data_IF_866934322443
#
_entry.id   IF_866934322443
#
_cell.length_a   1.000
_cell.length_b   1.000
_cell.length_c   1.000
_cell.angle_alpha   90.00
_cell.angle_beta   90.00
_cell.angle_gamma   90.00
#
_symmetry.space_group_name_H-M   'P 1'
#
loop_
_entity.id
_entity.type
_entity.pdbx_description
1 polymer ?
#
# COMPACT_ATOMS: atom_id res chain seq x y z
N UNK A 1 -4.59 11.58 -10.08
CA UNK A 1 -4.65 10.21 -10.62
C UNK A 1 -3.68 9.50 -10.46
N UNK A 2 -4.46 8.21 -10.59
CA UNK A 2 -3.80 7.45 -9.57
C UNK A 2 -3.13 6.00 -10.88
N UNK A 3 -2.07 5.57 -10.51
CA UNK A 3 -1.29 4.31 -11.54
C UNK A 3 -1.34 3.03 -10.44
N UNK A 4 -1.55 2.11 -11.25
CA UNK A 4 -1.75 0.76 -10.43
C UNK A 4 -0.91 0.11 -11.70
N UNK A 5 0.39 -0.66 -10.73
CA UNK A 5 0.83 -2.46 -11.63
C UNK A 5 1.71 -2.77 -10.67
N UNK A 6 1.47 -4.02 -11.32
CA UNK A 6 1.90 -5.33 -10.40
C UNK A 6 3.96 -5.37 -9.70
N UNK A 7 3.77 -5.53 -8.98
CA UNK A 7 5.66 -5.69 -8.63
C UNK A 7 5.41 -6.80 -7.52
N UNK A 8 6.84 -7.01 -7.25
CA UNK A 8 6.88 -8.56 -6.43
C UNK A 8 8.18 -8.20 -5.68
N UNK A 9 8.31 -8.38 -4.57
CA UNK A 9 9.50 -8.40 -3.08
C UNK A 9 10.46 -9.48 -2.85
N UNK A 10 11.33 -9.70 -3.84
CA UNK A 10 12.36 -10.72 -4.04
C UNK A 10 12.59 -11.01 -2.19
N UNK A 11 12.56 -10.24 -1.90
CA UNK A 11 13.32 -10.39 0.34
C UNK A 11 12.09 -10.52 1.04
N UNK A 12 11.21 -10.85 0.51
CA UNK A 12 10.05 -10.83 1.44
C UNK A 12 8.92 -11.83 0.79
N UNK A 13 8.66 -11.53 -0.39
CA UNK A 13 7.70 -13.14 -0.88
C UNK A 13 7.97 -13.04 -2.65
N UNK A 14 8.70 -13.74 -3.02
CA UNK A 14 9.27 -14.01 -4.47
C UNK A 14 7.88 -14.18 -5.45
N UNK A 15 7.27 -15.21 -4.75
CA UNK A 15 6.36 -15.89 -5.57
C UNK A 15 4.97 -15.14 -5.60
N UNK A 16 5.08 -14.26 -4.96
CA UNK A 16 3.55 -13.34 -4.84
C UNK A 16 4.11 -12.08 -5.76
N UNK A 17 2.92 -12.13 -6.64
CA UNK A 17 2.89 -10.97 -7.22
C UNK A 17 1.57 -9.84 -6.33
N UNK A 18 1.88 -8.26 -6.20
CA UNK A 18 0.86 -7.40 -5.79
C UNK A 18 0.94 -6.96 -6.60
N UNK A 19 -0.09 -6.14 -6.43
CA UNK A 19 -0.67 -4.62 -6.56
C UNK A 19 0.17 -3.46 -6.06
N UNK A 20 0.49 -2.46 -6.38
CA UNK A 20 1.27 -1.38 -6.22
C UNK A 20 0.39 0.32 -6.76
N UNK A 21 0.37 1.04 -6.17
CA UNK A 21 -0.64 2.34 -6.84
C UNK A 21 -0.04 3.47 -6.57
N UNK A 22 0.30 4.47 -6.96
CA UNK A 22 1.06 5.14 -6.78
C UNK A 22 -0.30 6.46 -7.61
N UNK A 23 -0.61 7.55 -6.50
CA UNK A 23 -1.78 8.73 -6.49
C UNK A 23 -0.51 10.07 -6.86
N UNK A 24 -0.50 10.91 -7.80
CA UNK A 24 -0.12 12.02 -7.82
C UNK A 24 -0.94 13.15 -8.54
N UNK A 25 -0.87 14.17 -7.24
CA UNK A 25 -1.44 15.67 -7.39
C UNK A 25 -1.62 15.86 -8.89
N UNK A 26 -2.76 16.54 -8.85
CA UNK A 26 -3.23 17.63 -10.76
C UNK A 26 -2.01 18.41 -10.64
N UNK A 27 -1.09 19.03 -10.01
CA UNK A 27 -0.49 20.30 -10.29
C UNK A 27 1.19 19.37 -10.16
N UNK A 28 1.35 17.98 -9.79
CA UNK A 28 2.58 17.35 -10.69
C UNK A 28 2.68 17.53 -11.98
N UNK A 29 2.22 17.23 -12.76
CA UNK A 29 2.55 17.77 -14.05
C UNK A 29 3.18 19.30 -14.31
N UNK A 30 2.26 20.20 -13.35
CA UNK A 30 2.19 21.63 -14.00
C UNK A 30 3.53 22.43 -13.07
N UNK A 31 4.13 21.61 -12.31
CA UNK A 31 5.37 22.13 -11.71
C UNK A 31 6.73 21.10 -11.24
N UNK A 32 7.10 21.04 -12.68
CA UNK A 32 8.19 19.81 -12.82
C UNK A 32 9.35 19.94 -12.02
N UNK A 33 9.70 21.32 -11.73
CA UNK A 33 10.87 21.61 -10.75
C UNK A 33 10.14 21.44 -9.40
N UNK A 34 8.87 21.47 -8.78
CA UNK A 34 8.69 21.25 -7.86
C UNK A 34 8.98 19.87 -6.92
N UNK A 35 9.24 19.82 -5.49
CA UNK A 35 9.43 18.46 -4.82
C UNK A 35 7.73 18.35 -3.94
N UNK A 36 7.47 17.19 -3.79
CA UNK A 36 6.00 16.62 -3.08
C UNK A 36 6.85 15.68 -1.71
N UNK A 37 6.06 15.62 -0.91
CA UNK A 37 5.95 14.96 0.17
C UNK A 37 5.41 13.36 -0.76
N UNK A 38 6.12 12.48 0.21
CA UNK A 38 5.41 11.18 -0.33
C UNK A 38 4.84 10.32 0.88
N UNK A 39 3.53 10.24 0.77
CA UNK A 39 3.10 9.61 2.18
C UNK A 39 2.58 7.78 1.71
N UNK A 40 3.63 6.92 2.62
CA UNK A 40 3.47 5.74 2.51
C UNK A 40 2.66 4.78 2.97
N UNK A 41 1.41 4.59 2.13
CA UNK A 41 0.64 3.39 2.51
C UNK A 41 0.30 2.05 2.55
N UNK A 42 0.40 0.94 3.92
CA UNK A 42 0.02 0.01 3.70
C UNK A 42 -1.58 -0.59 3.44
N UNK A 43 -1.90 -1.95 2.87
CA UNK A 43 -2.87 -2.06 2.41
C UNK A 43 -3.46 -1.29 1.34
N UNK A 44 -2.68 -0.82 0.33
CA UNK A 44 -3.08 -0.65 -1.15
C UNK A 44 -4.12 -0.60 -1.79
N UNK A 45 -4.77 -2.13 -1.62
CA UNK A 45 -5.74 -2.50 -2.07
C UNK A 45 -6.96 -1.82 -1.97
N UNK A 46 -6.89 -1.43 -0.35
CA UNK A 46 -7.72 -0.65 0.08
C UNK A 46 -8.34 0.74 -0.55
N UNK A 47 -7.08 1.49 -0.44
CA UNK A 47 -6.89 2.80 -0.86
C UNK A 47 -7.45 3.89 -1.20
N UNK A 48 -8.00 3.02 -2.88
CA UNK A 48 -8.36 3.94 -4.10
C UNK A 48 -9.59 3.09 -4.80
N UNK A 49 -9.21 2.33 -4.87
CA UNK A 49 -10.45 1.06 -6.05
C UNK A 49 -11.40 0.33 -5.26
N UNK A 50 -12.56 0.59 -5.49
CA UNK A 50 -13.73 -0.36 -4.80
C UNK A 50 -13.50 -1.68 -5.21
N UNK A 51 -12.87 -1.95 -6.14
CA UNK A 51 -13.06 -3.50 -6.80
C UNK A 51 -12.07 -3.93 -6.29
N UNK A 52 -10.84 -3.28 -5.65
CA UNK A 52 -9.83 -4.16 -5.31
C UNK A 52 -9.92 -4.13 -3.97
N UNK A 53 -10.76 -3.26 -3.16
CA UNK A 53 -10.73 -3.30 -1.64
C UNK A 53 -11.52 -4.68 -0.97
N UNK A 54 -10.84 -5.15 0.18
CA UNK A 54 -11.25 -6.55 0.91
C UNK A 54 -13.03 -6.55 0.95
N UNK A 55 -13.56 -5.01 1.33
CA UNK A 55 -14.82 -5.15 1.30
C UNK A 55 -15.68 -4.59 0.57
N UNK A 56 -15.20 -4.54 -0.67
CA UNK A 56 -15.75 -4.20 -2.21
C UNK A 56 -15.92 -2.51 -1.77
N UNK A 57 -15.37 -1.71 -0.37
CA UNK A 57 -15.61 -0.26 -0.45
C UNK A 57 -14.00 0.17 -0.21
N UNK A 58 -13.20 1.09 -0.78
CA UNK A 58 -12.03 1.77 -0.98
C UNK A 58 -12.18 2.74 0.31
N UNK A 59 -11.05 3.58 0.84
CA UNK A 59 -11.30 4.47 1.67
C UNK A 59 -11.30 6.19 0.71
N UNK A 60 -11.60 5.87 -0.65
CA UNK A 60 -12.05 6.65 -1.37
C UNK A 60 -10.43 8.15 -1.23
N UNK A 61 -9.41 7.63 -1.48
CA UNK A 61 -8.51 8.69 -0.97
C UNK A 61 -8.37 9.21 -2.15
N UNK A 62 -8.37 8.93 -3.66
CA UNK A 62 -8.34 9.57 -4.94
C UNK A 62 -9.47 10.99 -4.71
N UNK A 63 -10.35 10.36 -4.48
CA UNK A 63 -11.23 11.15 -4.66
C UNK A 63 -11.10 12.33 -2.99
N UNK A 64 -10.60 12.14 -2.27
CA UNK A 64 -10.48 13.05 -1.09
C UNK A 64 -9.37 13.94 -1.92
N UNK A 65 -8.36 13.40 -1.99
CA UNK A 65 -7.00 14.36 -2.55
C UNK A 65 -7.46 15.26 -4.08
N UNK A 66 -8.50 14.79 -4.61
CA UNK A 66 -8.37 15.63 -5.81
C UNK A 66 -9.67 16.72 -5.20
N UNK A 67 -10.62 16.60 -4.61
CA UNK A 67 -11.26 17.68 -4.27
C UNK A 67 -10.81 18.64 -2.78
N UNK A 68 -9.69 18.37 -2.72
CA UNK A 68 -9.03 19.29 -1.34
C UNK A 68 -7.57 19.80 -1.94
N UNK A 69 -7.13 19.15 -3.08
CA UNK A 69 -5.73 19.64 -3.71
C UNK A 69 -5.43 19.57 -2.96
N UNK A 70 -4.64 18.65 -2.37
CA UNK A 70 -3.48 18.57 -1.30
C UNK A 70 -2.47 18.00 -2.32
N UNK A 71 -1.25 18.74 -2.30
CA UNK A 71 -0.10 18.52 -3.13
C UNK A 71 0.93 17.67 -2.41
N UNK A 72 0.00 16.41 -2.40
CA UNK A 72 0.93 15.13 -1.43
C UNK A 72 0.81 14.33 -2.60
N UNK A 73 1.80 13.35 -2.94
CA UNK A 73 2.42 11.75 -3.69
C UNK A 73 1.91 10.85 -2.47
N UNK A 74 1.11 10.01 -2.79
CA UNK A 74 0.88 8.53 -2.54
C UNK A 74 0.97 7.39 -2.76
N UNK A 75 2.02 6.58 -1.87
CA UNK A 75 2.34 5.31 -2.75
C UNK A 75 2.34 4.76 -1.65
N UNK A 76 1.53 3.20 -2.12
CA UNK A 76 0.90 2.29 -1.80
C UNK A 76 1.07 1.17 -1.84
N UNK A 77 1.05 -0.17 -1.19
CA UNK A 77 1.04 -1.69 -1.67
C UNK A 77 0.65 -2.23 -1.11
N UNK A 78 -0.06 -3.56 -1.88
CA UNK A 78 -0.98 -4.67 -1.69
C UNK A 78 0.00 -5.32 -0.34
N UNK A 79 -1.28 -5.72 0.53
CA UNK A 79 -0.38 -6.87 1.76
C UNK A 79 -0.36 -7.79 0.95
N UNK A 80 0.42 -9.22 2.10
CA UNK A 80 0.25 -10.27 1.37
C UNK A 80 -1.14 -11.23 1.74
N UNK A 81 -1.89 -11.78 1.24
CA UNK A 81 -3.03 -12.14 1.67
C UNK A 81 -3.77 -13.65 1.94
N UNK A 82 -2.26 -14.30 2.03
CA UNK A 82 -2.31 -15.63 2.40
C UNK A 82 -2.08 -15.89 3.66
N UNK A 83 -2.78 -16.84 4.17
CA UNK A 83 -3.05 -17.09 5.75
C UNK A 83 -3.04 -16.18 6.79
N UNK A 84 -1.54 -15.92 7.63
CA UNK A 84 -1.44 -14.59 8.75
C UNK A 84 -0.22 -14.16 7.85
N UNK A 85 0.36 -14.27 7.00
CA UNK A 85 1.66 -13.92 6.17
C UNK A 85 1.53 -12.12 5.86
N UNK A 86 0.05 -11.18 6.03
CA UNK A 86 0.12 -10.05 6.31
C UNK A 86 0.88 -9.87 7.61
N UNK A 87 0.57 -9.89 8.55
CA UNK A 87 0.95 -9.93 10.32
C UNK A 87 2.31 -10.24 10.01
N UNK A 88 2.73 -11.36 9.66
CA UNK A 88 4.17 -11.50 9.55
C UNK A 88 4.87 -10.54 9.18
N UNK A 89 4.54 -10.03 7.70
CA UNK A 89 5.35 -9.43 7.02
C UNK A 89 5.20 -7.88 7.64
N UNK A 90 3.96 -7.40 8.31
CA UNK A 90 4.50 -6.26 9.09
C UNK A 90 4.94 -6.27 10.50
N UNK A 91 5.24 -7.43 11.07
CA UNK A 91 5.68 -7.63 12.22
C UNK A 91 7.48 -7.53 12.06
N UNK A 92 8.06 -6.24 12.87
CA UNK A 92 9.53 -6.73 12.47
C UNK A 92 10.92 -7.91 13.30
N UNK A 93 9.81 -8.27 14.19
CA UNK A 93 10.67 -9.66 15.17
C UNK A 93 9.39 -10.45 15.35
N UNK A 94 9.76 -11.73 15.25
CA UNK A 94 9.12 -13.11 15.47
C UNK A 94 8.67 -12.90 16.81
N UNK A 95 7.10 -13.16 16.89
CA UNK A 95 6.42 -13.05 18.15
C UNK A 95 5.56 -14.19 18.38
N UNK A 96 4.85 -14.12 19.63
CA UNK A 96 4.30 -15.48 19.96
C UNK A 96 2.84 -14.53 20.22
N UNK A 97 1.47 -14.69 19.60
CA UNK A 97 0.07 -14.30 19.70
C UNK A 97 -0.67 -15.19 20.28
N UNK A 98 -1.53 -15.10 21.37
CA UNK A 98 -2.32 -15.84 21.72
C UNK A 98 -3.78 -16.45 20.91
N UNK A 99 -4.30 -15.67 20.33
CA UNK A 99 -4.71 -16.50 19.14
C UNK A 99 -4.21 -17.37 17.74
N UNK A 100 -3.17 -16.41 17.09
CA UNK A 100 -2.47 -17.32 16.04
C UNK A 100 -1.43 -17.95 16.17
N UNK A 101 -0.49 -17.90 17.17
CA UNK A 101 0.22 -18.78 17.62
C UNK A 101 1.83 -17.90 16.93
N UNK A 102 2.87 -18.53 16.67
CA UNK A 102 3.85 -17.86 16.47
C UNK A 102 3.99 -17.09 15.14
N UNK A 103 4.25 -15.73 15.38
CA UNK A 103 4.09 -14.61 13.77
C UNK A 103 5.79 -15.10 13.49
N UNK A 104 6.29 -15.20 12.08
CA UNK A 104 7.62 -15.02 12.24
C UNK A 104 7.79 -13.55 11.80
N UNK A 105 8.92 -12.47 12.54
CA UNK A 105 9.13 -11.44 11.55
C UNK A 105 9.96 -10.98 10.80
N UNK A 106 9.15 -10.60 9.49
CA UNK A 106 9.81 -10.32 8.06
C UNK A 106 9.44 -9.04 7.83
N UNK A 107 9.13 -8.04 8.54
CA UNK A 107 8.91 -6.89 8.05
C UNK A 107 10.42 -5.98 8.11
N UNK A 108 11.35 -6.76 8.46
CA UNK A 108 13.13 -6.25 8.22
C UNK A 108 13.32 -6.92 6.99
N UNK A 109 13.09 -7.53 6.48
CA UNK A 109 13.37 -7.90 5.28
C UNK A 109 13.58 -6.81 4.29
#
# INVERSE_FOLDING_TARGET
MVYKWALQIPNLSPELTRRAYLYLPACYDEQPDARFPVMYMFDGHNVFFDEDATYGQSWGMADYMDKTDTPLIIAAGECNPVGNNRLEEYCPFTCEDPNLGRLRGRGRA
#
